data_IF_192654421335
#
_entry.id   IF_192654421335
#
_cell.length_a   1.000
_cell.length_b   1.000
_cell.length_c   1.000
_cell.angle_alpha   90.00
_cell.angle_beta   90.00
_cell.angle_gamma   90.00
#
_symmetry.space_group_name_H-M   'P 1'
#
loop_
_entity.id
_entity.type
_entity.pdbx_description
1 polymer ?
#
# COMPACT_ATOMS: atom_id res chain seq x y z
N UNK A 1 5.57 4.79 24.43
CA UNK A 1 4.25 4.45 24.32
C UNK A 1 4.10 3.67 22.79
N UNK A 2 4.01 4.05 21.87
CA UNK A 2 4.47 3.38 20.37
C UNK A 2 5.44 2.48 19.58
N UNK A 3 6.63 2.90 20.28
CA UNK A 3 7.58 2.04 19.82
C UNK A 3 7.68 0.80 20.41
N UNK A 4 7.13 0.96 21.72
CA UNK A 4 6.92 -0.12 22.78
C UNK A 4 5.85 -1.07 22.36
N UNK A 5 5.17 -0.50 21.29
CA UNK A 5 3.90 -1.07 21.00
C UNK A 5 4.19 -2.10 19.67
N UNK A 6 5.29 -0.68 18.85
CA UNK A 6 5.87 -1.84 17.88
C UNK A 6 6.29 -3.11 18.14
N UNK A 7 6.96 -3.19 19.58
CA UNK A 7 7.57 -4.50 20.30
C UNK A 7 6.86 -5.48 20.42
N UNK A 8 5.74 -4.73 20.98
CA UNK A 8 4.75 -5.96 21.72
C UNK A 8 4.45 -6.69 20.24
N UNK A 9 3.96 -5.65 19.17
CA UNK A 9 2.99 -6.55 18.23
C UNK A 9 4.20 -7.44 17.46
N UNK A 10 5.05 -7.82 17.64
CA UNK A 10 5.94 -9.12 16.72
C UNK A 10 5.43 -10.08 17.00
N UNK A 11 5.46 -10.45 18.38
CA UNK A 11 4.95 -11.66 19.10
C UNK A 11 3.32 -12.55 18.33
N UNK A 12 2.84 -11.39 18.68
CA UNK A 12 1.07 -11.97 18.47
C UNK A 12 1.32 -12.41 16.77
N UNK A 13 1.58 -11.40 16.27
CA UNK A 13 1.78 -11.40 13.91
C UNK A 13 2.46 -12.84 13.69
N UNK A 14 3.84 -13.29 14.76
CA UNK A 14 4.79 -14.18 14.40
C UNK A 14 3.95 -15.31 14.70
N UNK A 15 3.16 -15.46 15.65
CA UNK A 15 2.35 -16.65 15.88
C UNK A 15 1.05 -16.85 15.26
N UNK A 16 0.61 -15.84 14.74
CA UNK A 16 -0.57 -16.25 13.91
C UNK A 16 0.15 -16.49 12.13
N UNK A 17 1.04 -15.88 11.94
CA UNK A 17 1.58 -15.74 10.46
C UNK A 17 2.69 -17.31 10.36
N UNK A 18 3.27 -17.60 11.25
CA UNK A 18 4.61 -18.70 11.67
C UNK A 18 5.95 -17.63 11.03
N UNK A 19 5.55 -16.23 10.24
CA UNK A 19 7.05 -15.67 9.69
C UNK A 19 7.17 -15.18 10.67
N UNK A 20 8.86 -15.19 10.38
CA UNK A 20 9.83 -14.60 11.50
C UNK A 20 10.56 -13.91 10.81
N UNK A 21 10.90 -12.62 11.33
CA UNK A 21 12.16 -11.64 10.41
C UNK A 21 12.95 -10.93 11.18
N UNK A 22 14.18 -11.22 11.47
CA UNK A 22 15.42 -10.99 12.68
C UNK A 22 15.19 -9.36 13.05
N UNK A 23 15.20 -9.29 14.10
CA UNK A 23 15.41 -7.37 14.59
C UNK A 23 14.38 -7.68 15.61
N UNK A 24 14.45 -6.49 16.36
CA UNK A 24 13.51 -5.84 17.52
C UNK A 24 12.34 -5.12 16.99
N UNK A 25 11.99 -5.43 15.83
CA UNK A 25 10.66 -4.75 15.38
C UNK A 25 10.40 -3.63 16.11
N UNK A 26 11.62 -2.07 16.12
CA UNK A 26 11.00 -0.94 16.91
C UNK A 26 10.91 -0.71 15.73
N UNK A 27 9.58 0.63 15.14
CA UNK A 27 9.01 1.22 14.61
C UNK A 27 9.80 2.99 14.97
N UNK A 28 10.44 3.13 13.51
CA UNK A 28 10.61 4.75 13.77
C UNK A 28 9.24 5.43 13.85
N UNK A 29 9.06 6.37 14.97
CA UNK A 29 8.09 7.19 15.28
C UNK A 29 8.50 8.74 14.68
N UNK A 30 7.98 8.92 13.56
CA UNK A 30 7.96 10.32 12.99
C UNK A 30 6.76 10.89 12.72
N UNK A 31 7.05 12.23 12.16
CA UNK A 31 6.17 13.42 12.31
C UNK A 31 5.92 13.09 10.85
N UNK A 32 5.02 14.19 10.17
CA UNK A 32 4.44 14.14 8.55
C UNK A 32 5.87 14.72 7.73
N UNK A 33 6.68 15.75 8.05
CA UNK A 33 7.67 15.76 7.06
C UNK A 33 8.83 15.06 6.94
N UNK A 34 9.00 14.40 7.96
CA UNK A 34 10.12 13.32 8.14
C UNK A 34 9.41 11.44 7.12
N UNK A 35 8.01 11.37 7.59
CA UNK A 35 7.78 10.60 7.13
C UNK A 35 7.72 11.20 5.21
N UNK A 36 7.23 12.08 4.75
CA UNK A 36 7.65 12.67 3.55
C UNK A 36 9.05 12.75 2.85
N UNK A 37 10.06 13.19 3.51
CA UNK A 37 11.32 13.05 3.35
C UNK A 37 11.90 11.50 3.22
N UNK A 38 11.20 10.46 3.90
CA UNK A 38 11.60 9.06 4.05
C UNK A 38 10.90 8.74 2.35
N UNK A 39 9.61 9.24 2.23
CA UNK A 39 9.27 8.54 0.86
C UNK A 39 10.13 9.38 0.12
N UNK A 40 10.16 10.56 0.00
CA UNK A 40 11.17 11.04 -1.32
C UNK A 40 12.31 10.31 -1.46
N UNK A 41 13.36 9.67 -0.06
CA UNK A 41 14.69 9.09 -0.24
C UNK A 41 13.63 7.51 -1.28
N UNK A 42 13.37 6.87 -0.33
CA UNK A 42 12.89 5.46 -1.44
C UNK A 42 11.87 5.53 -2.80
N UNK A 43 11.50 6.74 -3.28
CA UNK A 43 11.20 6.77 -4.28
C UNK A 43 12.70 6.91 -4.95
N UNK A 44 13.53 8.07 -4.85
CA UNK A 44 14.53 7.84 -5.55
C UNK A 44 15.74 6.36 -5.63
N UNK A 45 15.52 5.96 -4.17
CA UNK A 45 15.68 4.27 -4.81
C UNK A 45 15.39 3.46 -5.91
N UNK A 46 14.01 3.65 -5.72
CA UNK A 46 13.17 2.72 -6.29
C UNK A 46 13.37 3.08 -8.19
N UNK A 47 13.81 4.57 -8.49
CA UNK A 47 13.73 4.76 -9.64
C UNK A 47 15.66 4.99 -9.91
N UNK A 48 16.48 4.13 -9.36
CA UNK A 48 17.70 4.32 -9.33
C UNK A 48 17.99 3.51 -10.45
N UNK A 49 17.42 2.29 -10.84
CA UNK A 49 17.53 1.57 -12.33
C UNK A 49 17.26 2.45 -13.38
N UNK A 50 16.35 2.97 -13.45
CA UNK A 50 15.64 3.88 -14.41
C UNK A 50 16.94 5.22 -14.53
N UNK A 51 17.09 5.70 -13.54
CA UNK A 51 17.95 6.78 -13.85
C UNK A 51 19.45 6.70 -14.61
N UNK A 52 19.93 5.40 -13.99
CA UNK A 52 20.92 5.15 -14.70
C UNK A 52 21.45 4.54 -15.98
N UNK A 53 20.06 3.60 -16.50
CA UNK A 53 19.61 3.56 -18.11
C UNK A 53 20.30 4.48 -18.75
N UNK A 54 19.62 5.89 -17.85
CA UNK A 54 19.56 7.17 -18.63
C UNK A 54 21.25 7.79 -18.87
N UNK A 55 22.17 7.34 -17.78
CA UNK A 55 23.36 8.12 -17.91
C UNK A 55 24.14 8.01 -18.83
N UNK A 56 24.29 9.16 -19.52
CA UNK A 56 25.19 8.93 -20.23
C UNK A 56 24.37 8.96 -21.98
N UNK A 57 22.94 9.25 -21.55
CA UNK A 57 22.02 9.61 -22.77
C UNK A 57 21.22 11.16 -22.61
N UNK A 58 20.16 11.16 -23.82
CA UNK A 58 19.63 12.37 -23.14
C UNK A 58 18.48 11.93 -22.55
N UNK A 59 18.00 12.70 -21.61
CA UNK A 59 16.42 11.70 -20.66
C UNK A 59 15.17 11.67 -21.19
N UNK A 60 14.71 10.56 -21.45
CA UNK A 60 13.41 10.58 -22.25
C UNK A 60 12.62 11.66 -21.04
N UNK A 61 11.96 12.38 -22.22
CA UNK A 61 11.04 13.54 -21.86
C UNK A 61 10.14 13.22 -21.04
N UNK A 62 9.63 12.17 -20.27
CA UNK A 62 8.87 12.19 -19.18
C UNK A 62 10.53 12.89 -17.75
N UNK A 63 11.28 12.05 -17.93
CA UNK A 63 12.47 12.56 -17.14
C UNK A 63 12.66 13.88 -16.81
N UNK A 64 12.90 14.80 -17.54
CA UNK A 64 13.18 15.74 -18.03
C UNK A 64 11.82 16.19 -17.56
N UNK A 65 10.60 16.03 -17.45
CA UNK A 65 9.63 17.03 -17.05
C UNK A 65 9.29 16.88 -15.86
N UNK A 66 9.76 15.52 -15.05
CA UNK A 66 9.83 15.20 -13.87
C UNK A 66 10.82 16.33 -12.99
N UNK A 67 11.89 16.92 -13.28
CA UNK A 67 13.31 17.55 -13.19
C UNK A 67 12.48 19.34 -12.63
N UNK A 68 11.32 19.32 -13.85
CA UNK A 68 10.89 20.88 -13.30
C UNK A 68 10.42 21.36 -12.18
N UNK A 69 10.82 22.44 -11.58
CA UNK A 69 10.25 22.90 -10.57
C UNK A 69 8.80 23.24 -9.87
N UNK A 70 7.85 23.20 -11.29
CA UNK A 70 6.55 23.32 -11.19
C UNK A 70 6.00 21.91 -10.65
N UNK A 71 6.51 20.61 -10.92
CA UNK A 71 6.54 18.96 -10.91
C UNK A 71 6.92 19.18 -9.50
N UNK A 72 7.60 19.26 -8.87
CA UNK A 72 8.42 19.21 -7.78
C UNK A 72 7.11 20.14 -6.75
N UNK A 73 6.72 21.01 -7.25
CA UNK A 73 5.57 21.58 -6.63
C UNK A 73 4.72 21.02 -6.32
N UNK A 74 3.89 20.29 -7.16
CA UNK A 74 2.76 19.32 -7.14
C UNK A 74 3.07 17.70 -6.36
N UNK A 75 4.01 17.82 -6.64
CA UNK A 75 4.35 16.10 -5.99
C UNK A 75 4.63 16.54 -4.40
N UNK A 76 5.09 17.86 -4.34
CA UNK A 76 5.26 17.81 -2.91
C UNK A 76 3.89 18.28 -2.27
N UNK A 77 2.94 19.31 -2.89
CA UNK A 77 1.27 19.08 -2.33
C UNK A 77 0.87 17.95 -1.96
N UNK A 78 0.88 17.10 -3.22
CA UNK A 78 0.37 15.45 -3.11
C UNK A 78 0.56 14.89 -1.89
N UNK A 79 2.07 14.39 -1.62
CA UNK A 79 3.15 14.36 -0.68
C UNK A 79 2.44 14.85 0.77
N UNK A 80 2.45 15.94 0.88
CA UNK A 80 2.23 16.98 2.04
C UNK A 80 0.61 16.64 2.16
N UNK A 81 -0.51 16.37 1.29
CA UNK A 81 -1.54 15.86 1.92
C UNK A 81 -1.92 14.53 2.24
N UNK A 82 -1.35 13.46 1.56
CA UNK A 82 -1.11 12.23 1.92
C UNK A 82 -0.65 11.65 3.16
N UNK A 83 0.63 12.96 3.50
CA UNK A 83 0.87 12.88 4.66
C UNK A 83 0.07 12.83 5.87
N UNK A 84 -0.98 13.26 5.82
CA UNK A 84 -2.41 13.07 7.00
C UNK A 84 -3.10 12.66 6.56
N UNK A 85 -2.97 11.61 6.28
CA UNK A 85 -3.55 9.88 5.82
C UNK A 85 -3.54 8.90 6.05
N UNK A 86 -1.93 8.63 6.13
CA UNK A 86 -1.15 7.79 6.17
C UNK A 86 -1.27 7.59 7.63
N UNK A 87 -0.58 6.50 8.59
CA UNK A 87 -1.06 6.21 9.99
C UNK A 87 0.79 5.50 10.05
N UNK A 88 0.97 4.32 9.45
CA UNK A 88 2.37 3.83 9.63
C UNK A 88 2.59 3.25 7.92
N UNK A 89 3.76 2.63 7.78
CA UNK A 89 3.99 2.35 6.68
C UNK A 89 5.44 1.78 6.65
N UNK A 90 5.76 0.24 6.10
CA UNK A 90 7.24 -0.41 5.91
C UNK A 90 7.93 -0.01 4.74
N UNK A 91 9.01 0.57 5.12
CA UNK A 91 9.81 1.22 4.05
C UNK A 91 10.75 -0.05 3.13
N UNK A 92 9.67 -0.36 2.16
CA UNK A 92 9.60 -1.15 1.16
C UNK A 92 11.59 -1.11 0.81
N UNK A 93 11.66 0.42 -0.05
CA UNK A 93 13.17 0.84 -0.55
C UNK A 93 13.29 1.66 0.10
N UNK A 94 14.48 0.91 0.75
CA UNK A 94 15.71 1.45 2.16
C UNK A 94 16.66 1.49 0.83
N UNK A 95 17.97 2.86 1.67
CA UNK A 95 19.27 2.51 0.86
C UNK A 95 19.82 1.38 0.53
N UNK A 96 21.13 1.01 -0.21
CA UNK A 96 21.83 -0.17 -0.25
C UNK A 96 22.31 -0.49 0.87
N UNK A 97 22.19 -1.29 1.33
CA UNK A 97 22.98 -2.33 2.61
C UNK A 97 21.80 -1.49 3.85
N UNK A 98 20.86 -0.81 3.83
CA UNK A 98 19.56 -0.82 4.81
C UNK A 98 18.96 -1.90 4.52
N UNK A 99 18.31 -2.09 6.16
CA UNK A 99 16.63 -2.85 6.06
C UNK A 99 16.09 -1.85 6.38
N UNK A 100 14.47 -2.19 5.37
CA UNK A 100 13.20 -1.64 5.93
C UNK A 100 13.09 -1.03 6.96
N UNK A 101 12.36 0.11 7.34
CA UNK A 101 12.36 -0.03 8.63
C UNK A 101 10.69 0.75 9.39
N UNK A 102 9.73 0.10 9.76
CA UNK A 102 8.54 0.38 10.44
C UNK A 102 8.61 1.64 10.48
N UNK A 103 7.85 2.36 9.92
CA UNK A 103 7.78 4.13 10.15
C UNK A 103 6.32 4.08 11.04
N UNK A 104 5.97 4.84 11.86
CA UNK A 104 4.78 5.38 12.49
C UNK A 104 4.56 6.80 12.70
N UNK A 105 3.81 7.49 11.78
CA UNK A 105 3.34 9.34 11.78
C UNK A 105 2.09 9.37 12.99
N UNK A 106 3.23 9.61 14.12
CA UNK A 106 2.27 9.84 15.35
C UNK A 106 1.37 11.18 14.95
N UNK A 107 1.37 11.97 14.74
CA UNK A 107 0.41 12.93 14.49
C UNK A 107 -1.04 12.72 13.86
N UNK A 108 -1.07 11.55 13.11
CA UNK A 108 -1.86 11.37 12.25
C UNK A 108 -2.19 10.16 13.02
N UNK A 109 -1.77 8.82 13.56
CA UNK A 109 -2.05 8.41 14.41
C UNK A 109 -2.98 9.01 15.68
N UNK A 110 -2.57 9.96 16.31
CA UNK A 110 -3.68 10.37 17.37
C UNK A 110 -4.65 11.18 17.15
N UNK A 111 -4.28 11.67 15.61
CA UNK A 111 -5.46 12.91 14.81
C UNK A 111 -6.73 11.74 14.52
N UNK A 112 -6.48 10.24 14.46
CA UNK A 112 -7.36 9.53 13.97
C UNK A 112 -8.00 9.06 15.25
N UNK A 113 -7.12 8.44 16.24
CA UNK A 113 -7.58 7.93 17.43
C UNK A 113 -8.84 8.88 18.17
N UNK A 114 -8.53 9.89 18.51
CA UNK A 114 -9.55 11.11 18.64
C UNK A 114 -10.39 11.18 18.10
N UNK A 115 -10.31 10.90 16.67
CA UNK A 115 -11.77 11.07 15.66
C UNK A 115 -12.54 9.60 16.42
N UNK A 116 -12.22 8.53 16.09
CA UNK A 116 -12.60 7.23 16.05
C UNK A 116 -13.19 7.19 17.98
N UNK A 117 -12.83 7.46 18.82
CA UNK A 117 -13.07 7.80 20.31
C UNK A 117 -13.49 6.52 20.71
N UNK A 118 -11.87 6.26 20.63
CA UNK A 118 -11.84 4.71 20.62
C UNK A 118 -10.54 4.51 21.94
N UNK A 119 -10.36 3.39 22.48
CA UNK A 119 -9.26 3.42 23.58
C UNK A 119 -7.85 3.44 22.81
N UNK A 120 -6.96 4.43 23.28
CA UNK A 120 -5.78 5.00 23.14
C UNK A 120 -4.77 3.73 22.68
N UNK A 121 -4.64 2.93 23.73
CA UNK A 121 -4.05 1.86 23.97
C UNK A 121 -4.15 0.71 22.60
N UNK A 122 -5.40 0.51 22.65
CA UNK A 122 -6.24 -0.41 21.57
C UNK A 122 -5.45 -0.41 19.92
N UNK A 123 -5.85 0.68 19.76
CA UNK A 123 -6.10 1.86 18.61
C UNK A 123 -4.57 1.81 18.20
N UNK A 124 -3.58 1.88 19.00
CA UNK A 124 -1.83 2.09 18.86
C UNK A 124 -1.58 1.34 18.50
N UNK A 125 -2.15 0.10 19.21
CA UNK A 125 -1.66 -1.54 19.31
C UNK A 125 -1.59 -2.23 18.21
N UNK A 126 -3.36 -1.65 17.53
CA UNK A 126 -4.03 -2.22 16.46
C UNK A 126 -3.52 -1.78 14.51
N UNK A 127 -2.69 -0.35 15.25
CA UNK A 127 -2.05 0.07 14.04
C UNK A 127 -0.61 -0.43 14.15
N UNK A 128 0.30 -0.40 15.05
CA UNK A 128 1.83 -1.72 15.20
C UNK A 128 1.76 -3.37 14.43
N UNK A 129 0.16 -3.51 14.89
CA UNK A 129 -0.33 -5.16 14.54
C UNK A 129 0.00 -5.13 13.00
N UNK A 130 -0.64 -4.30 12.37
CA UNK A 130 -1.25 -4.04 10.85
C UNK A 130 0.35 -3.58 9.69
N UNK A 131 1.35 -2.71 10.60
CA UNK A 131 2.85 -2.41 10.44
C UNK A 131 3.48 -3.22 10.22
N UNK A 132 3.37 -4.04 11.15
CA UNK A 132 3.98 -5.48 11.51
C UNK A 132 3.94 -6.47 10.48
N UNK A 133 2.47 -6.80 10.30
CA UNK A 133 2.06 -8.01 9.25
C UNK A 133 3.08 -7.34 8.06
N UNK A 134 3.16 -6.19 7.82
CA UNK A 134 3.79 -5.62 6.36
C UNK A 134 5.24 -5.79 6.30
N UNK A 135 5.81 -5.62 8.12
CA UNK A 135 7.36 -5.90 8.24
C UNK A 135 7.73 -7.26 8.09
N UNK A 136 6.50 -8.40 8.48
CA UNK A 136 6.98 -9.80 8.45
C UNK A 136 7.16 -9.87 6.76
N UNK A 137 5.95 -9.69 5.82
CA UNK A 137 5.73 -9.77 4.79
C UNK A 137 6.87 -9.47 3.62
N UNK A 138 7.38 -8.33 3.70
CA UNK A 138 8.36 -7.99 3.21
C UNK A 138 9.55 -8.46 3.67
N UNK A 139 9.99 -8.85 4.85
CA UNK A 139 11.15 -9.00 5.82
C UNK A 139 11.25 -10.51 5.75
N UNK A 140 10.22 -11.26 5.41
CA UNK A 140 10.57 -12.92 5.39
C UNK A 140 10.60 -13.09 4.31
N UNK A 141 9.79 -12.51 2.81
CA UNK A 141 10.06 -12.88 1.61
C UNK A 141 10.85 -11.91 0.66
N UNK A 142 12.18 -12.27 0.91
CA UNK A 142 13.28 -11.68 -0.20
C UNK A 142 13.21 -11.24 -1.28
N UNK A 143 12.50 -12.00 -2.13
CA UNK A 143 11.92 -11.12 -3.63
C UNK A 143 10.69 -10.12 -3.16
N UNK A 144 10.14 -10.56 -2.40
CA UNK A 144 9.27 -9.39 -2.31
C UNK A 144 8.90 -8.06 -2.90
N UNK A 145 9.90 -7.21 -2.42
CA UNK A 145 10.58 -5.95 -2.41
C UNK A 145 11.00 -6.00 -4.27
N UNK A 146 11.65 -6.72 -4.82
CA UNK A 146 12.44 -6.27 -6.05
C UNK A 146 11.37 -6.90 -7.01
N UNK A 147 10.84 -7.92 -6.41
CA UNK A 147 9.20 -7.82 -7.81
C UNK A 147 8.24 -6.91 -7.33
N UNK A 148 7.89 -6.04 -6.52
CA UNK A 148 7.50 -5.00 -6.71
C UNK A 148 7.65 -3.79 -7.51
N UNK A 149 9.46 -3.76 -7.07
CA UNK A 149 10.18 -2.72 -7.92
C UNK A 149 10.08 -3.08 -9.48
N UNK A 150 9.96 -4.70 -9.55
CA UNK A 150 9.79 -4.60 -11.10
C UNK A 150 8.55 -4.25 -12.14
N UNK A 151 7.24 -4.63 -11.17
CA UNK A 151 6.67 -4.09 -11.53
C UNK A 151 5.83 -2.95 -11.70
N UNK A 152 6.41 -2.05 -11.08
CA UNK A 152 6.55 -0.71 -11.40
C UNK A 152 7.41 -0.04 -12.28
N UNK A 153 8.79 -0.78 -12.63
CA UNK A 153 9.31 -0.86 -13.68
C UNK A 153 8.64 -0.86 -14.94
N UNK A 154 8.13 -2.21 -15.22
CA UNK A 154 7.60 -2.45 -16.15
C UNK A 154 5.92 -1.48 -16.31
N UNK A 155 5.55 -1.26 -15.42
CA UNK A 155 3.93 -0.19 -15.65
C UNK A 155 4.76 1.46 -16.30
N UNK A 156 5.50 1.78 -15.68
CA UNK A 156 6.18 2.66 -16.29
C UNK A 156 7.18 3.11 -17.74
N UNK A 157 7.41 1.53 -17.86
CA UNK A 157 8.06 1.54 -19.37
C UNK A 157 6.76 1.01 -20.09
N UNK A 158 5.85 0.73 -20.01
CA UNK A 158 4.53 0.60 -20.57
C UNK A 158 3.87 1.31 -20.56
N UNK A 159 4.17 2.76 -19.95
CA UNK A 159 3.15 3.99 -20.35
C UNK A 159 4.10 5.13 -21.15
N UNK A 160 3.92 5.31 -21.98
CA UNK A 160 4.42 5.89 -23.20
C UNK A 160 3.90 7.25 -22.64
N UNK A 161 3.07 7.46 -21.71
CA UNK A 161 2.60 8.76 -20.70
C UNK A 161 3.49 9.50 -19.80
N UNK A 162 4.70 9.79 -19.68
CA UNK A 162 5.16 10.28 -18.29
C UNK A 162 4.74 10.79 -17.26
N UNK A 163 5.17 10.77 -16.50
CA UNK A 163 4.53 10.86 -15.06
C UNK A 163 3.57 12.34 -14.99
N UNK A 164 4.52 13.45 -15.62
CA UNK A 164 4.27 14.76 -15.70
C UNK A 164 2.64 14.87 -16.65
N UNK A 165 2.53 13.83 -17.67
CA UNK A 165 1.34 14.02 -18.03
C UNK A 165 0.38 13.20 -17.13
N UNK A 166 0.70 12.19 -16.69
CA UNK A 166 -0.88 11.89 -15.28
C UNK A 166 -0.49 13.07 -14.18
N UNK A 167 0.45 13.04 -14.12
CA UNK A 167 0.15 14.72 -12.85
C UNK A 167 -0.62 16.12 -12.94
N UNK A 168 -0.35 16.70 -14.42
CA UNK A 168 -0.96 17.52 -15.13
C UNK A 168 -2.89 17.08 -15.68
N UNK A 169 -2.95 15.76 -15.83
CA UNK A 169 -4.74 15.16 -15.73
C UNK A 169 -5.00 15.66 -14.31
N UNK A 170 -4.44 15.30 -13.50
CA UNK A 170 -4.28 15.34 -11.62
C UNK A 170 -5.15 16.74 -11.61
N UNK A 171 -4.36 17.69 -11.65
CA UNK A 171 -4.17 19.07 -11.81
C UNK A 171 -5.14 19.62 -12.73
N UNK A 172 -5.52 18.78 -13.57
CA UNK A 172 -6.41 19.82 -14.74
C UNK A 172 -7.57 19.42 -14.15
N UNK A 173 -8.29 18.05 -13.99
CA UNK A 173 -9.16 17.82 -13.39
C UNK A 173 -9.55 18.55 -11.66
N UNK A 174 -8.06 18.46 -10.90
CA UNK A 174 -8.54 19.23 -9.73
C UNK A 174 -9.55 20.90 -10.30
N UNK A 175 -8.91 21.32 -11.48
CA UNK A 175 -9.31 22.87 -11.67
C UNK A 175 -10.70 22.85 -12.21
N UNK A 176 -10.97 21.86 -13.07
CA UNK A 176 -12.48 21.95 -13.56
C UNK A 176 -13.66 21.52 -12.57
N UNK A 177 -13.12 20.67 -11.28
CA UNK A 177 -14.16 20.40 -10.30
C UNK A 177 -13.86 21.81 -9.45
N UNK A 178 -13.04 22.66 -9.49
CA UNK A 178 -13.18 23.99 -8.84
C UNK A 178 -14.13 25.16 -9.56
N UNK A 179 -14.62 24.72 -10.84
CA UNK A 179 -15.51 25.76 -11.67
C UNK A 179 -16.73 25.37 -11.49
N UNK A 180 -17.89 26.25 -11.59
CA UNK A 180 -19.39 26.08 -11.38
C UNK A 180 -19.74 25.50 -13.48
N UNK A 181 -19.24 24.13 -13.64
CA UNK A 181 -19.29 23.61 -15.13
C UNK A 181 -19.41 22.23 -14.94
N UNK A 182 -20.60 21.77 -15.57
CA UNK A 182 -21.06 20.39 -16.27
C UNK A 182 -20.19 19.35 -16.33
N UNK A 183 -19.36 18.45 -14.95
CA UNK A 183 -18.44 17.72 -14.96
C UNK A 183 -18.95 16.10 -16.19
N UNK A 184 -18.15 16.32 -17.82
CA UNK A 184 -18.61 14.96 -18.42
C UNK A 184 -18.27 13.96 -17.46
N UNK A 185 -18.92 12.83 -18.13
CA UNK A 185 -18.75 11.32 -17.37
C UNK A 185 -17.98 10.67 -18.34
N UNK A 186 -16.67 11.14 -18.83
CA UNK A 186 -15.99 10.03 -19.21
C UNK A 186 -14.94 9.25 -18.56
N UNK A 187 -14.96 8.05 -17.84
CA UNK A 187 -14.35 7.54 -17.15
C UNK A 187 -12.53 7.47 -17.35
N UNK A 188 -11.59 7.72 -16.19
CA UNK A 188 -9.82 7.70 -16.75
C UNK A 188 -9.64 6.46 -17.14
N UNK A 189 -10.85 5.29 -17.43
CA UNK A 189 -10.14 4.09 -18.32
C UNK A 189 -9.92 3.67 -19.00
N UNK A 190 -9.80 4.61 -20.19
CA UNK A 190 -9.28 5.35 -21.22
C UNK A 190 -7.73 5.30 -21.07
N UNK A 191 -7.07 5.67 -19.64
CA UNK A 191 -5.73 5.46 -19.89
C UNK A 191 -4.92 4.14 -19.86
N UNK A 192 -5.28 3.36 -19.13
CA UNK A 192 -4.58 2.14 -19.41
C UNK A 192 -5.07 1.74 -21.11
N UNK A 193 -3.93 2.37 -21.94
CA UNK A 193 -4.21 2.37 -23.34
C UNK A 193 -3.40 0.81 -23.82
N UNK A 194 -2.93 -0.21 -23.53
CA UNK A 194 -2.02 -1.25 -23.79
C UNK A 194 -2.35 -2.66 -22.97
N UNK A 195 -2.36 -3.73 -23.69
CA UNK A 195 -2.48 -5.32 -23.65
C UNK A 195 -1.47 -5.47 -22.28
N UNK A 196 -0.22 -4.84 -22.59
CA UNK A 196 0.78 -4.89 -21.55
C UNK A 196 0.24 -4.19 -20.58
N UNK A 197 0.72 -3.18 -20.09
CA UNK A 197 0.02 -2.05 -19.36
C UNK A 197 -1.29 -2.71 -18.11
N UNK A 198 -1.90 -3.14 -18.82
CA UNK A 198 -3.12 -3.99 -18.33
C UNK A 198 -2.32 -5.16 -17.39
N UNK A 199 -1.95 -5.94 -18.16
CA UNK A 199 -1.04 -7.13 -17.57
C UNK A 199 -0.53 -6.98 -16.11
N UNK A 200 0.65 -6.18 -16.28
CA UNK A 200 1.19 -5.26 -15.00
C UNK A 200 0.68 -4.83 -14.32
N UNK A 201 -0.86 -4.39 -14.18
CA UNK A 201 -1.94 -3.98 -13.60
C UNK A 201 -2.49 -4.56 -13.07
N UNK A 202 -2.64 -5.50 -13.40
CA UNK A 202 -3.51 -7.05 -12.60
C UNK A 202 -2.69 -7.25 -11.72
N UNK A 203 -1.58 -7.77 -12.45
CA UNK A 203 -0.38 -8.41 -11.18
C UNK A 203 -0.25 -7.82 -9.94
N UNK A 204 0.40 -6.67 -10.26
CA UNK A 204 0.02 -5.20 -9.25
C UNK A 204 -0.85 -5.29 -8.07
N UNK A 205 -2.39 -5.42 -8.88
CA UNK A 205 -3.63 -5.30 -7.83
C UNK A 205 -3.63 -6.76 -7.13
N UNK A 206 -3.31 -7.81 -8.35
CA UNK A 206 -3.57 -8.94 -7.07
C UNK A 206 -2.44 -8.94 -6.09
N UNK A 207 -1.27 -8.62 -6.29
CA UNK A 207 -0.11 -8.82 -5.14
C UNK A 207 -0.61 -7.90 -4.40
N UNK A 208 -1.27 -6.64 -3.96
CA UNK A 208 -1.78 -5.95 -3.19
C UNK A 208 -2.71 -5.86 -2.22
N UNK A 209 -4.10 -6.98 -2.99
CA UNK A 209 -5.28 -7.09 -2.63
C UNK A 209 -5.01 -8.75 -1.55
N UNK A 210 -3.72 -9.51 -2.01
CA UNK A 210 -3.11 -10.41 -1.13
C UNK A 210 -2.21 -10.13 0.13
N UNK A 211 -1.56 -8.99 -0.02
CA UNK A 211 -0.59 -8.19 1.09
C UNK A 211 -1.62 -7.79 1.95
N UNK A 212 -3.16 -7.03 1.94
CA UNK A 212 -3.64 -6.25 2.36
C UNK A 212 -4.80 -7.26 3.19
N UNK A 213 -5.31 -7.88 2.25
CA UNK A 213 -6.10 -9.38 2.72
C UNK A 213 -5.29 -10.58 3.80
N UNK A 214 -4.06 -10.57 3.62
CA UNK A 214 -3.84 -10.99 4.82
C UNK A 214 -3.55 -10.40 5.74
N UNK A 215 -3.30 -8.85 5.63
CA UNK A 215 -2.92 -8.47 7.23
C UNK A 215 -4.08 -8.49 7.50
N UNK A 216 -5.50 -8.05 6.82
CA UNK A 216 -6.80 -8.43 7.81
C UNK A 216 -7.33 -9.31 8.15
N UNK A 217 -6.77 -11.07 7.55
CA UNK A 217 -6.77 -11.66 8.53
C UNK A 217 -5.85 -11.66 9.72
N UNK A 218 -4.84 -11.70 9.22
CA UNK A 218 -3.86 -11.44 10.51
C UNK A 218 -4.27 -10.26 12.05
N UNK A 219 -4.96 -9.73 11.37
CA UNK A 219 -5.49 -8.64 12.59
C UNK A 219 -6.90 -9.13 12.95
N UNK A 220 -7.76 -9.99 12.36
CA UNK A 220 -8.66 -10.79 12.76
C UNK A 220 -8.59 -12.00 14.13
N UNK A 221 -7.19 -12.58 13.32
CA UNK A 221 -6.90 -14.09 14.36
C UNK A 221 -5.94 -13.32 15.51
N UNK A 222 -4.77 -12.17 15.33
CA UNK A 222 -4.85 -11.66 16.91
C UNK A 222 -6.02 -11.66 17.73
N UNK A 223 -7.24 -11.01 17.61
CA UNK A 223 -8.40 -11.37 18.55
C UNK A 223 -8.13 -10.56 19.59
N UNK A 224 -9.78 -10.85 20.36
CA UNK A 224 -10.05 -9.49 21.47
C UNK A 224 -8.70 -9.98 22.44
N UNK A 225 -8.10 -10.82 23.14
CA UNK A 225 -7.15 -11.49 23.55
C UNK A 225 -6.00 -10.55 23.87
N UNK A 226 -5.56 -9.79 22.09
CA UNK A 226 -4.37 -8.65 22.47
C UNK A 226 -4.93 -7.65 22.12
N UNK A 227 -6.50 -7.51 21.62
CA UNK A 227 -6.59 -6.30 21.55
C UNK A 227 -8.44 -6.35 22.06
N UNK A 228 -8.39 -5.82 23.00
CA UNK A 228 -10.03 -6.07 23.89
C UNK A 228 -11.20 -5.35 23.06
N UNK A 229 -10.60 -4.26 22.57
CA UNK A 229 -11.82 -3.27 21.45
C UNK A 229 -11.48 -3.48 19.93
N UNK A 230 -10.84 -4.93 19.54
CA UNK A 230 -10.48 -4.53 18.08
C UNK A 230 -12.39 -4.73 16.93
N UNK A 231 -12.70 -5.02 17.64
CA UNK A 231 -14.02 -5.09 17.17
C UNK A 231 -14.87 -3.51 16.80
N UNK A 232 -14.88 -2.58 18.07
CA UNK A 232 -15.15 -1.68 18.12
C UNK A 232 -14.38 -0.52 16.88
N UNK A 233 -13.23 -1.02 16.84
CA UNK A 233 -12.25 -0.18 16.05
C UNK A 233 -12.20 -0.58 15.00
N UNK A 234 -12.97 -1.79 14.56
CA UNK A 234 -12.79 -2.13 13.20
C UNK A 234 -14.13 -1.40 12.69
N UNK A 235 -15.07 -1.47 13.41
CA UNK A 235 -16.52 -1.01 13.00
C UNK A 235 -16.38 0.61 12.87
N UNK A 236 -15.36 1.28 13.95
CA UNK A 236 -15.18 2.60 13.46
C UNK A 236 -14.38 3.24 12.68
N UNK A 237 -13.22 2.34 12.11
CA UNK A 237 -12.70 2.55 11.09
C UNK A 237 -13.32 2.31 9.39
N UNK A 238 -14.10 1.16 9.73
CA UNK A 238 -14.90 0.62 8.48
C UNK A 238 -15.93 2.30 8.00
N UNK A 239 -16.47 2.72 8.75
CA UNK A 239 -17.60 3.87 9.39
C UNK A 239 -16.80 5.13 8.58
N UNK A 240 -15.56 5.15 9.05
CA UNK A 240 -14.86 6.23 8.43
C UNK A 240 -14.59 6.22 6.74
N UNK A 241 -13.82 5.07 7.04
CA UNK A 241 -13.83 4.65 5.31
C UNK A 241 -15.02 4.68 4.22
N UNK A 242 -16.25 4.41 4.63
CA UNK A 242 -17.48 4.74 3.61
C UNK A 242 -17.85 5.92 3.78
N UNK A 243 -17.04 7.02 4.81
CA UNK A 243 -18.20 8.31 5.20
C UNK A 243 -16.89 9.20 5.04
N UNK A 244 -16.38 9.02 3.61
CA UNK A 244 -15.04 10.30 3.15
C UNK A 244 -15.48 11.58 3.55
N UNK A 245 -14.81 12.43 4.41
CA UNK A 245 -14.94 14.24 3.82
C UNK A 245 -15.17 14.86 2.38
N UNK A 246 -15.83 15.71 1.92
CA UNK A 246 -15.89 16.29 1.01
C UNK A 246 -15.24 16.66 0.19
N UNK A 247 -14.01 17.02 0.57
CA UNK A 247 -12.44 17.10 -0.08
C UNK A 247 -12.25 15.33 -0.23
N UNK A 248 -11.84 14.67 0.62
CA UNK A 248 -11.41 13.10 0.47
C UNK A 248 -12.23 12.85 -0.81
N UNK A 249 -13.68 13.00 -1.38
CA UNK A 249 -14.53 12.66 -2.15
C UNK A 249 -13.70 13.45 -3.33
N UNK A 250 -13.43 14.33 -3.35
CA UNK A 250 -12.56 15.20 -4.83
C UNK A 250 -11.23 14.95 -5.55
N UNK A 251 -10.24 14.36 -4.31
CA UNK A 251 -9.30 13.79 -4.85
C UNK A 251 -9.03 12.41 -5.15
N UNK A 252 -10.07 11.41 -4.57
CA UNK A 252 -11.03 10.19 -5.55
C UNK A 252 -11.08 10.00 -6.81
N UNK A 253 -12.00 11.27 -7.07
CA UNK A 253 -12.42 11.28 -8.45
C UNK A 253 -11.30 11.80 -9.19
N UNK A 254 -10.25 12.80 -8.84
CA UNK A 254 -9.20 12.86 -9.40
C UNK A 254 -8.18 11.93 -9.94
N UNK A 255 -7.95 11.06 -8.93
CA UNK A 255 -6.72 10.37 -9.27
C UNK A 255 -7.55 9.31 -9.55
N UNK A 256 -8.87 9.03 -10.41
CA UNK A 256 -9.53 8.04 -10.87
C UNK A 256 -9.77 6.54 -10.14
N UNK A 257 -9.14 6.92 -8.60
CA UNK A 257 -9.41 5.93 -7.64
C UNK A 257 -11.30 6.07 -7.36
N UNK A 258 -11.91 5.62 -8.51
CA UNK A 258 -12.96 4.93 -8.31
C UNK A 258 -12.74 3.41 -8.42
N UNK A 259 -11.69 2.91 -7.61
CA UNK A 259 -11.24 1.86 -6.95
C UNK A 259 -12.27 1.05 -5.88
N UNK A 260 -13.14 0.75 -6.66
CA UNK A 260 -14.24 0.10 -5.87
C UNK A 260 -13.85 -0.41 -4.16
N UNK A 261 -14.55 0.02 -3.47
CA UNK A 261 -14.57 -0.87 -2.15
C UNK A 261 -14.61 -2.20 -1.93
N UNK A 262 -15.24 -2.97 -3.04
CA UNK A 262 -15.09 -4.01 -3.31
C UNK A 262 -14.00 -5.33 -3.22
N UNK A 263 -13.03 -4.45 -3.77
CA UNK A 263 -11.65 -4.94 -4.28
C UNK A 263 -10.50 -5.30 -3.26
N UNK A 264 -10.55 -4.80 -1.65
CA UNK A 264 -10.01 -4.71 -0.41
C UNK A 264 -10.81 -6.05 0.02
N UNK A 265 -12.25 -6.38 0.00
CA UNK A 265 -12.75 -7.59 0.82
C UNK A 265 -12.55 -8.79 0.19
N UNK A 266 -11.94 -8.61 -0.99
CA UNK A 266 -12.13 -9.75 -1.95
C UNK A 266 -10.68 -10.76 -1.71
N UNK A 267 -9.37 -9.43 -1.27
CA UNK A 267 -8.37 -10.48 -0.72
C UNK A 267 -8.65 -11.30 0.46
N UNK A 268 -9.38 -10.70 1.73
CA UNK A 268 -9.53 -11.42 2.87
C UNK A 268 -10.38 -12.42 2.42
N UNK A 269 -11.45 -12.42 2.22
CA UNK A 269 -12.22 -13.62 1.52
C UNK A 269 -11.49 -14.63 1.10
N UNK A 270 -10.09 -14.38 0.15
CA UNK A 270 -9.46 -15.08 -0.72
C UNK A 270 -8.37 -15.79 0.43
N UNK A 271 -7.52 -14.75 1.01
CA UNK A 271 -6.94 -15.43 2.79
C UNK A 271 -7.70 -16.53 3.15
N UNK A 272 -9.27 -16.37 4.11
CA UNK A 272 -9.80 -16.59 5.00
C UNK A 272 -10.35 -18.51 3.90
N UNK A 273 -10.79 -18.20 3.05
CA UNK A 273 -10.86 -19.66 2.06
C UNK A 273 -9.93 -20.39 2.09
N UNK A 274 -8.38 -19.88 1.77
CA UNK A 274 -7.61 -21.02 1.48
C UNK A 274 -6.73 -20.95 3.13
N UNK A 275 -6.90 -20.12 3.89
CA UNK A 275 -6.34 -20.80 4.95
C UNK A 275 -7.58 -22.09 6.07
N UNK A 276 -8.80 -21.57 5.60
CA UNK A 276 -9.70 -22.65 6.05
C UNK A 276 -9.48 -23.91 5.37
N UNK A 277 -9.30 -24.28 4.01
CA UNK A 277 -8.97 -25.19 3.75
C UNK A 277 -7.52 -25.63 3.60
N UNK A 278 -6.41 -25.73 4.06
CA UNK A 278 -5.03 -25.70 4.09
C UNK A 278 -4.11 -25.54 5.28
N UNK A 279 -4.82 -24.73 6.00
CA UNK A 279 -4.28 -23.88 7.51
C UNK A 279 -3.11 -23.30 6.81
N UNK A 280 -3.20 -21.88 7.64
CA UNK A 280 -1.55 -21.01 7.72
C UNK A 280 -0.31 -21.62 7.30
N UNK A 281 0.34 -23.07 7.45
CA UNK A 281 1.30 -23.01 6.99
C UNK A 281 0.94 -23.75 5.47
N UNK A 282 0.04 -24.05 5.23
CA UNK A 282 -0.51 -24.09 3.86
C UNK A 282 -0.50 -22.76 2.81
N UNK A 283 -0.83 -21.91 3.45
CA UNK A 283 -1.30 -20.55 2.58
C UNK A 283 0.28 -20.01 2.50
N UNK A 284 0.66 -20.06 3.57
CA UNK A 284 2.29 -19.09 3.52
C UNK A 284 3.44 -20.17 1.82
N UNK A 285 2.27 -21.09 1.27
CA UNK A 285 3.21 -21.39 0.13
C UNK A 285 2.99 -20.38 -1.34
N UNK A 286 2.09 -19.29 -0.62
CA UNK A 286 2.12 -17.87 -1.63
C UNK A 286 3.52 -17.15 -1.32
N UNK A 287 4.19 -17.09 -0.86
CA UNK A 287 5.75 -16.57 -0.47
C UNK A 287 6.99 -17.41 -1.09
N UNK A 288 6.72 -18.22 -1.60
CA UNK A 288 7.51 -19.07 -2.10
C UNK A 288 7.96 -18.27 -3.21
N UNK A 289 7.45 -18.19 -3.96
CA UNK A 289 8.13 -17.37 -5.30
C UNK A 289 7.45 -16.68 -5.84
N UNK A 290 7.41 -15.78 -6.90
CA UNK A 290 6.45 -14.70 -7.62
C UNK A 290 5.24 -15.72 -8.49
N UNK A 291 5.71 -17.37 -8.57
CA UNK A 291 4.72 -17.71 -9.53
C UNK A 291 3.40 -18.03 -8.31
N UNK A 292 3.68 -18.58 -7.32
CA UNK A 292 2.92 -19.13 -6.11
C UNK A 292 1.79 -17.74 -6.10
N UNK A 293 2.18 -16.54 -6.37
CA UNK A 293 1.19 -15.37 -5.92
C UNK A 293 -0.27 -15.64 -6.42
N UNK A 294 -1.01 -15.67 -6.26
CA UNK A 294 -2.45 -15.38 -6.80
C UNK A 294 -2.64 -14.75 -7.99
N UNK A 295 -3.17 -15.02 -9.16
CA UNK A 295 -3.61 -13.86 -9.70
C UNK A 295 -4.90 -13.13 -9.34
N UNK A 296 -5.33 -12.23 -10.07
CA UNK A 296 -6.77 -11.45 -9.80
C UNK A 296 -8.06 -12.06 -10.19
N UNK A 297 -8.07 -12.93 -11.05
CA UNK A 297 -9.20 -13.92 -11.36
C UNK A 297 -9.09 -15.10 -9.99
N UNK A 298 -8.17 -15.61 -9.74
CA UNK A 298 -8.35 -16.95 -8.63
C UNK A 298 -8.44 -15.89 -7.26
N UNK A 299 -8.01 -14.56 -6.79
CA UNK A 299 -8.31 -13.91 -5.99
C UNK A 299 -10.37 -14.14 -5.77
N UNK A 300 -10.37 -13.90 -6.77
CA UNK A 300 -12.39 -14.01 -6.36
C UNK A 300 -12.55 -15.31 -6.65
N UNK A 301 -11.88 -16.51 -6.95
CA UNK A 301 -12.13 -17.70 -7.25
C UNK A 301 -11.03 -18.37 -6.41
N UNK A 302 -10.51 -18.61 -4.99
CA UNK A 302 -9.96 -19.41 -4.39
C UNK A 302 -9.20 -20.41 -4.64
N UNK A 303 -10.55 -21.26 -5.09
CA UNK A 303 -10.73 -22.85 -5.45
C UNK A 303 -9.55 -23.07 -6.52
N UNK A 304 -9.32 -22.03 -7.49
CA UNK A 304 -8.57 -21.81 -8.61
C UNK A 304 -7.23 -22.16 -8.31
N UNK A 305 -6.65 -21.32 -7.08
CA UNK A 305 -5.38 -21.19 -6.74
C UNK A 305 -5.05 -22.62 -6.08
N UNK A 306 -6.33 -22.92 -5.17
CA UNK A 306 -5.74 -24.40 -4.27
C UNK A 306 -5.52 -25.67 -5.48
N UNK A 307 -6.32 -25.65 -6.55
CA UNK A 307 -6.28 -26.43 -7.52
C UNK A 307 -4.81 -26.40 -8.55
N UNK A 308 -3.87 -25.01 -8.82
CA UNK A 308 -3.13 -24.80 -9.80
C UNK A 308 -1.81 -25.28 -8.30
N UNK A 309 -1.94 -24.98 -7.58
CA UNK A 309 -0.76 -25.48 -6.25
C UNK A 309 -1.04 -26.94 -6.15
N UNK A 310 -2.18 -27.34 -5.93
CA UNK A 310 -2.20 -28.78 -5.89
C UNK A 310 -1.79 -29.93 -7.13
N UNK A 311 -1.14 -28.96 -8.53
CA UNK A 311 -0.97 -29.80 -9.45
C UNK A 311 -1.76 -30.43 -10.75
#
# INVERSE_FOLDING_TARGET
MLRDLSAEAIEPVRQVTGLNVPGDGRAAVVDRPAWIASNVAGMRVAMAPLLDEVEGREPPAFIRDLGSRGTALQIGAVLAWLSGKVLGQYEVFAEPGERGRLLLVAPTIVHVEQQLQVPSRDFRLWVCLHEETHRVQFGAVPWLADYLASLVGEFVEASELGIGQLLKSVAQVARTVAGPGRVSREPLMEAIQSPAQRAVFDRMTGLMSLLEGHADVVMDDVGPKVIPSVELIRERFTQRRTNPSALDSVARKVLGMDVKLRQYSEGADFVRAVVGSVGMSGFNEVWTSSETLPSRAEIRAPEQWLARMAG
#
